data_IF_446709548785
#
_entry.id   IF_446709548785
#
_cell.length_a   1.000
_cell.length_b   1.000
_cell.length_c   1.000
_cell.angle_alpha   90.00
_cell.angle_beta   90.00
_cell.angle_gamma   90.00
#
_symmetry.space_group_name_H-M   'P 1'
#
loop_
_entity.id
_entity.type
_entity.pdbx_description
1 polymer ?
#
# COMPACT_ATOMS: atom_id res chain seq x y z
N UNK A 1 31.45 -2.40 6.08
CA UNK A 1 30.28 -1.76 5.56
C UNK A 1 29.42 -2.50 5.27
N UNK A 2 28.08 -1.84 5.93
CA UNK A 2 26.78 -2.09 5.70
C UNK A 2 26.38 -2.21 4.07
N UNK A 3 25.44 -2.80 3.60
CA UNK A 3 25.01 -2.71 2.34
C UNK A 3 23.90 -2.10 2.25
N UNK A 4 23.64 -0.83 1.11
CA UNK A 4 22.32 -0.87 1.27
C UNK A 4 21.34 -1.04 0.91
N UNK A 5 20.30 -1.44 1.34
CA UNK A 5 19.14 -1.82 0.53
C UNK A 5 18.39 -1.44 -0.03
N UNK A 6 18.28 -1.55 -1.69
CA UNK A 6 17.62 -0.65 -2.48
C UNK A 6 16.32 -1.25 -2.25
N UNK A 7 15.56 -0.48 -2.32
CA UNK A 7 13.68 -0.32 -2.03
C UNK A 7 13.37 -1.05 -3.55
N UNK A 8 12.58 -1.78 -4.02
CA UNK A 8 12.28 -2.09 -4.87
C UNK A 8 11.10 -0.87 -5.68
N UNK A 9 10.80 0.21 -4.29
CA UNK A 9 9.94 0.81 -5.34
C UNK A 9 9.77 2.13 -4.02
N UNK A 10 9.44 3.60 -4.62
CA UNK A 10 9.88 4.68 -3.92
C UNK A 10 8.65 4.61 -3.17
N UNK A 11 7.91 3.71 -2.46
CA UNK A 11 6.59 4.06 -1.86
C UNK A 11 5.50 2.95 -2.18
N UNK A 12 5.11 2.63 -1.20
CA UNK A 12 4.60 1.66 -0.97
C UNK A 12 2.88 1.97 0.00
N UNK A 13 1.74 1.40 -0.54
CA UNK A 13 0.99 1.00 0.75
C UNK A 13 0.20 0.15 0.51
N UNK A 14 0.08 -0.33 1.90
CA UNK A 14 -0.40 -1.98 2.41
C UNK A 14 -1.67 -1.67 2.88
N UNK A 15 -2.64 -2.12 2.09
CA UNK A 15 -4.03 -2.45 2.77
C UNK A 15 -4.25 -3.55 3.77
N UNK A 16 -4.43 -3.39 5.38
CA UNK A 16 -4.58 -4.39 6.17
C UNK A 16 -5.98 -4.58 6.57
N UNK A 17 -6.31 -5.38 7.05
CA UNK A 17 -7.34 -5.61 7.93
C UNK A 17 -7.05 -5.30 9.90
N UNK A 18 -7.96 -4.96 10.87
CA UNK A 18 -7.38 -4.49 11.89
C UNK A 18 -8.78 -4.51 12.30
N UNK A 19 -9.32 -5.67 13.54
CA UNK A 19 -10.62 -5.10 14.10
C UNK A 19 -11.82 -5.65 12.55
N UNK A 20 -12.41 -4.83 12.66
CA UNK A 20 -13.24 -4.47 11.95
C UNK A 20 -13.89 -3.57 10.40
N UNK A 21 -11.99 -3.09 10.80
CA UNK A 21 -11.87 -2.39 9.68
C UNK A 21 -10.65 -2.72 8.75
N UNK A 22 -10.22 -1.48 7.43
CA UNK A 22 -9.41 -1.85 6.34
C UNK A 22 -8.56 -0.59 6.21
N UNK A 23 -7.05 -1.03 6.65
CA UNK A 23 -6.53 0.29 6.65
C UNK A 23 -5.73 0.10 6.22
N UNK A 24 -5.42 1.80 5.89
CA UNK A 24 -3.85 2.02 4.22
C UNK A 24 -3.05 2.37 5.12
N UNK A 25 -2.12 1.91 5.12
CA UNK A 25 -0.95 2.30 5.29
C UNK A 25 0.60 2.59 4.34
N UNK A 26 1.42 3.36 4.92
CA UNK A 26 2.51 3.67 4.03
C UNK A 26 3.49 2.92 4.50
N UNK A 27 4.73 2.89 3.91
CA UNK A 27 6.00 2.19 3.98
C UNK A 27 6.44 2.61 5.44
N UNK A 28 5.86 3.65 6.09
CA UNK A 28 6.31 3.63 7.22
C UNK A 28 5.65 3.68 8.79
N UNK A 29 4.34 2.76 7.78
CA UNK A 29 3.60 2.34 9.25
C UNK A 29 2.20 3.46 9.83
N UNK A 30 2.16 4.17 9.07
CA UNK A 30 1.62 5.59 9.39
C UNK A 30 0.08 5.05 8.96
N UNK A 31 -0.68 4.78 9.13
CA UNK A 31 -2.63 4.86 8.70
C UNK A 31 -2.86 5.91 8.20
N UNK A 32 -3.21 6.21 7.39
CA UNK A 32 -3.60 6.84 6.23
C UNK A 32 -4.87 6.95 6.27
N UNK A 33 -6.00 6.08 6.29
CA UNK A 33 -7.13 6.08 5.90
C UNK A 33 -7.74 4.34 6.38
N UNK A 34 -9.14 4.72 6.59
CA UNK A 34 -9.64 3.60 6.99
C UNK A 34 -11.29 3.29 6.34
N UNK A 35 -11.58 1.95 6.62
CA UNK A 35 -13.19 1.97 5.60
C UNK A 35 -13.56 0.54 6.58
N UNK A 36 -14.67 0.50 6.28
CA UNK A 36 -15.65 -1.12 6.39
C UNK A 36 -15.76 -1.75 5.09
N UNK A 37 -14.93 -1.37 4.24
CA UNK A 37 -15.27 -1.81 2.79
C UNK A 37 -13.91 -2.55 2.41
N UNK A 38 -13.08 -3.79 2.24
CA UNK A 38 -11.93 -3.52 1.71
C UNK A 38 -11.77 -2.69 0.17
N UNK A 39 -12.76 -3.57 -0.77
CA UNK A 39 -12.69 -2.18 -1.95
C UNK A 39 -12.63 -1.26 -2.03
N UNK A 40 -13.49 -0.55 -0.82
CA UNK A 40 -12.87 1.14 -0.39
C UNK A 40 -11.69 1.77 -0.61
N UNK A 41 -11.16 0.69 0.65
CA UNK A 41 -9.93 0.89 1.17
C UNK A 41 -8.68 0.71 -0.26
N UNK A 42 -8.80 -0.30 -1.00
CA UNK A 42 -7.97 -0.91 -1.92
C UNK A 42 -8.20 0.85 -3.22
N UNK A 43 -9.26 1.26 -3.13
CA UNK A 43 -9.68 2.17 -3.90
C UNK A 43 -9.15 3.48 -3.97
N UNK A 44 -8.86 3.44 -2.76
CA UNK A 44 -8.39 4.64 -1.94
C UNK A 44 -7.00 4.43 -2.17
N UNK A 45 -6.28 3.58 -1.55
CA UNK A 45 -4.59 3.11 -1.97
C UNK A 45 -4.37 3.38 -3.30
N UNK A 46 -4.80 2.90 -4.73
CA UNK A 46 -4.70 3.14 -5.42
C UNK A 46 -4.35 4.53 -5.98
N UNK A 47 -5.73 5.16 -5.45
CA UNK A 47 -5.68 6.64 -6.43
C UNK A 47 -4.49 7.59 -5.46
N UNK A 48 -3.83 7.51 -3.92
CA UNK A 48 -3.21 7.89 -3.60
C UNK A 48 -1.66 7.46 -4.47
N UNK A 49 -1.44 6.21 -4.45
CA UNK A 49 -0.12 6.01 -5.59
C UNK A 49 -0.23 6.00 -7.03
N UNK A 50 -1.63 6.44 -7.65
CA UNK A 50 -1.75 6.69 -9.13
C UNK A 50 -1.28 8.62 -9.12
N UNK A 51 -1.75 9.28 -7.39
CA UNK A 51 -1.12 10.82 -7.68
C UNK A 51 0.33 10.55 -6.96
N UNK A 52 1.04 9.73 -6.48
CA UNK A 52 2.24 9.70 -6.48
C UNK A 52 2.68 9.21 -7.50
N UNK A 53 2.68 8.63 -8.08
CA UNK A 53 2.96 8.14 -9.36
C UNK A 53 3.41 9.32 -10.69
N UNK A 54 2.28 10.16 -10.56
CA UNK A 54 1.93 11.47 -11.64
C UNK A 54 3.41 12.35 -10.87
N UNK A 55 3.93 12.42 -10.29
CA UNK A 55 4.82 12.91 -9.64
C UNK A 55 6.47 12.19 -9.47
N UNK A 56 6.26 10.89 -10.35
CA UNK A 56 7.50 10.33 -10.81
C UNK A 56 8.02 9.55 -9.72
N UNK A 57 7.24 9.02 -8.96
CA UNK A 57 7.64 7.88 -8.06
C UNK A 57 7.18 6.74 -8.70
N UNK A 58 7.85 5.90 -8.11
CA UNK A 58 7.63 4.20 -8.55
C UNK A 58 6.33 3.62 -6.92
N UNK A 59 5.50 2.89 -7.54
CA UNK A 59 4.96 2.79 -6.02
C UNK A 59 3.94 1.58 -6.40
N UNK A 60 4.18 1.00 -5.16
CA UNK A 60 2.82 -0.82 -5.35
C UNK A 60 1.83 -0.41 -3.97
N UNK A 61 0.76 -1.04 -4.49
CA UNK A 61 -0.42 -1.25 -3.42
C UNK A 61 -0.67 -2.86 -3.25
N UNK A 62 0.02 -2.83 -2.10
CA UNK A 62 -0.27 -4.73 -1.69
C UNK A 62 -1.81 -4.78 -0.79
N UNK A 63 -2.41 -5.80 -0.70
CA UNK A 63 -3.83 -5.83 -0.02
C UNK A 63 -3.25 -7.16 0.75
N UNK A 64 -3.67 -7.36 2.22
CA UNK A 64 -3.29 -8.46 3.24
C UNK A 64 -4.45 -10.03 2.83
N UNK A 65 -3.72 -10.65 2.87
CA UNK A 65 -4.84 -11.86 2.47
C UNK A 65 -4.95 -12.47 3.72
N UNK A 66 -6.17 -13.52 3.89
CA UNK A 66 -6.36 -13.83 5.61
C UNK A 66 -5.48 -14.79 5.59
N UNK A 67 -4.53 -15.44 5.05
CA UNK A 67 -2.95 -16.72 5.26
C UNK A 67 -2.12 -15.60 5.70
N UNK A 68 -2.27 -14.17 5.60
CA UNK A 68 -1.10 -13.16 6.26
C UNK A 68 -0.25 -12.58 5.21
N UNK A 69 -0.52 -13.41 3.66
CA UNK A 69 0.27 -12.68 2.79
C UNK A 69 -0.05 -11.97 2.36
N UNK A 70 0.70 -11.14 1.24
CA UNK A 70 0.27 -9.78 0.62
C UNK A 70 -0.39 -10.32 -0.90
N UNK A 71 -0.96 -9.80 -1.42
CA UNK A 71 -1.20 -9.75 -2.98
C UNK A 71 -1.41 -8.50 -3.20
N UNK A 72 -0.50 -7.84 -4.67
CA UNK A 72 -0.03 -6.56 -5.58
C UNK A 72 -1.82 -6.48 -6.36
N UNK A 73 -2.18 -5.63 -5.57
CA UNK A 73 -3.08 -4.98 -5.98
C UNK A 73 -2.87 -3.64 -7.25
N UNK A 74 -1.67 -3.12 -7.35
CA UNK A 74 -1.60 -2.56 -8.43
C UNK A 74 -0.08 -1.87 -8.33
N UNK A 75 0.83 -1.32 -9.47
CA UNK A 75 1.93 -0.95 -9.37
C UNK A 75 2.08 0.06 -10.87
N UNK A 76 2.78 1.15 -10.38
CA UNK A 76 3.01 2.04 -11.15
C UNK A 76 3.75 1.38 -12.90
N UNK A 77 3.93 0.36 -12.92
CA UNK A 77 4.45 -0.38 -13.77
C UNK A 77 3.11 -1.23 -15.00
#
# INVERSE_FOLDING_TARGET
MGQVQKKSHDREYHVVMHGFRWWVENDEGASLHASVDEHDATAWAIQAAQNDHASGLDVIVCVEQPDGSYKMAWHSR
#
